data_IF_229314224041
#
_entry.id   IF_229314224041
#
_cell.length_a   1.000
_cell.length_b   1.000
_cell.length_c   1.000
_cell.angle_alpha   90.00
_cell.angle_beta   90.00
_cell.angle_gamma   90.00
#
_symmetry.space_group_name_H-M   'P 1'
#
loop_
_entity.id
_entity.type
_entity.pdbx_description
1 polymer ?
#
# COMPACT_ATOMS: atom_id res chain seq x y z
N UNK A 1 13.44 5.06 -2.00
CA UNK A 1 12.44 5.73 -1.07
C UNK A 1 11.72 4.91 -0.13
N UNK A 2 10.75 5.21 1.35
CA UNK A 2 10.45 4.26 1.67
C UNK A 2 9.36 2.97 1.47
N UNK A 3 8.49 3.52 -0.06
CA UNK A 3 7.73 2.78 -0.85
C UNK A 3 8.81 1.63 -1.32
N UNK A 4 9.66 1.81 -2.31
CA UNK A 4 10.62 1.34 -3.06
C UNK A 4 11.48 0.34 -1.81
N UNK A 5 11.77 0.87 -1.03
CA UNK A 5 12.97 0.05 -0.18
C UNK A 5 11.97 -1.00 0.43
N UNK A 6 11.02 -0.83 0.91
CA UNK A 6 10.19 -2.00 1.59
C UNK A 6 9.36 -3.31 0.12
N UNK A 7 8.86 -2.61 -0.71
CA UNK A 7 8.77 -2.96 -2.04
C UNK A 7 10.09 -3.92 -2.22
N UNK A 8 11.25 -3.76 -2.35
CA UNK A 8 12.41 -4.54 -2.58
C UNK A 8 12.63 -5.57 -1.86
N UNK A 9 12.52 -4.97 -0.35
CA UNK A 9 13.09 -5.54 0.77
C UNK A 9 11.87 -7.09 0.62
N UNK A 10 10.63 -7.06 0.41
CA UNK A 10 9.26 -7.56 0.85
C UNK A 10 9.77 -8.98 -0.40
N UNK A 11 10.30 -8.25 -1.78
CA UNK A 11 10.42 -9.27 -2.65
C UNK A 11 11.41 -10.45 -2.38
N UNK A 12 12.55 -9.20 -2.35
CA UNK A 12 14.10 -10.74 -1.67
C UNK A 12 13.61 -11.54 -1.05
N UNK A 13 12.61 -11.32 0.33
CA UNK A 13 12.46 -12.32 1.13
C UNK A 13 11.04 -13.37 0.31
N UNK A 14 10.82 -13.36 -0.08
CA UNK A 14 9.60 -13.91 -0.80
C UNK A 14 9.77 -15.02 -1.08
N UNK A 15 9.21 -15.90 -0.17
CA UNK A 15 9.33 -17.67 -0.19
C UNK A 15 8.66 -18.27 -1.52
N UNK A 16 7.86 -17.36 -2.11
CA UNK A 16 7.22 -17.94 -3.66
C UNK A 16 6.39 -16.65 -4.40
N UNK A 17 6.17 -16.82 -5.66
CA UNK A 17 5.66 -16.09 -6.56
C UNK A 17 4.95 -15.00 -5.75
N UNK A 18 5.35 -13.06 -5.87
CA UNK A 18 4.80 -12.15 -5.02
C UNK A 18 4.44 -10.85 -6.45
N UNK A 19 3.38 -10.59 -6.58
CA UNK A 19 3.05 -9.45 -7.52
C UNK A 19 3.29 -8.06 -6.27
N UNK A 20 3.75 -7.52 -6.64
CA UNK A 20 3.91 -5.74 -6.41
C UNK A 20 3.69 -5.08 -6.70
N UNK A 21 2.56 -4.25 -6.33
CA UNK A 21 1.60 -3.06 -6.96
C UNK A 21 2.10 -1.86 -6.29
N UNK A 22 2.91 -0.93 -6.63
CA UNK A 22 2.99 0.51 -6.21
C UNK A 22 2.04 1.35 -6.77
N UNK A 23 1.28 1.68 -5.80
CA UNK A 23 0.39 3.07 -5.54
C UNK A 23 0.71 4.32 -5.72
N UNK A 24 0.19 5.27 -6.61
CA UNK A 24 0.47 6.55 -6.72
C UNK A 24 -0.25 7.48 -7.57
N UNK A 25 0.01 9.26 -7.36
CA UNK A 25 -0.82 9.82 -7.92
C UNK A 25 -0.20 9.89 -9.73
N UNK A 26 1.35 9.85 -9.25
CA UNK A 26 2.34 10.31 -10.87
C UNK A 26 2.85 9.27 -11.57
N UNK A 27 1.89 9.11 -12.54
CA UNK A 27 2.55 7.88 -13.70
C UNK A 27 4.04 7.67 -13.78
N UNK A 28 4.72 9.35 -14.13
CA UNK A 28 6.01 9.38 -14.31
C UNK A 28 7.12 9.16 -13.07
N UNK A 29 6.63 9.03 -12.15
CA UNK A 29 7.31 8.80 -10.45
C UNK A 29 7.04 7.43 -10.22
N UNK A 30 5.84 6.61 -10.61
CA UNK A 30 5.51 5.73 -10.82
C UNK A 30 6.38 4.33 -11.19
N UNK A 31 6.61 4.89 -12.80
CA UNK A 31 7.36 4.27 -13.80
C UNK A 31 8.53 3.87 -13.34
N UNK A 32 9.30 5.29 -13.07
CA UNK A 32 10.42 5.31 -12.32
C UNK A 32 10.90 3.99 -10.98
N UNK A 33 9.98 4.05 -9.86
CA UNK A 33 10.09 3.73 -9.24
C UNK A 33 9.88 1.85 -9.14
N UNK A 34 9.02 1.42 -10.33
CA UNK A 34 8.99 0.17 -11.03
C UNK A 34 10.17 -0.44 -11.17
N UNK A 35 10.72 0.77 -12.26
CA UNK A 35 12.23 0.13 -12.87
C UNK A 35 13.72 0.14 -11.52
N UNK A 36 13.24 1.12 -10.72
CA UNK A 36 13.82 0.93 -9.33
C UNK A 36 14.11 -0.22 -8.95
N UNK A 37 13.06 -0.85 -8.38
CA UNK A 37 12.97 -1.87 -8.06
C UNK A 37 13.36 -3.38 -8.96
N UNK A 38 12.94 -3.05 -10.02
CA UNK A 38 13.28 -4.06 -10.85
C UNK A 38 14.82 -4.33 -11.26
N UNK A 39 15.70 -3.25 -10.79
CA UNK A 39 16.81 -3.35 -11.18
C UNK A 39 17.68 -3.79 -9.72
N UNK A 40 17.09 -3.53 -8.45
CA UNK A 40 17.76 -3.42 -7.51
C UNK A 40 17.19 -5.94 -7.08
N UNK A 41 16.32 -5.64 -7.93
CA UNK A 41 15.52 -7.55 -7.58
C UNK A 41 16.13 -7.77 -9.15
N UNK A 42 17.31 -7.57 -10.07
CA UNK A 42 17.75 -8.39 -11.07
C UNK A 42 18.31 -9.53 -11.05
N UNK A 43 17.37 -10.52 -11.58
CA UNK A 43 17.58 -11.81 -11.40
C UNK A 43 16.42 -13.10 -10.65
N UNK A 44 15.30 -12.02 -9.77
CA UNK A 44 14.57 -12.83 -9.08
C UNK A 44 13.41 -12.92 -10.39
N UNK A 45 12.97 -14.38 -10.46
CA UNK A 45 12.22 -14.54 -11.65
C UNK A 45 10.33 -14.80 -10.81
N UNK A 46 10.32 -14.85 -9.51
CA UNK A 46 10.02 -15.30 -8.94
C UNK A 46 8.83 -13.48 -8.48
N UNK A 47 9.41 -12.51 -8.98
CA UNK A 47 8.79 -11.60 -8.54
C UNK A 47 7.78 -10.52 -9.46
N UNK A 48 6.70 -10.06 -9.61
CA UNK A 48 6.26 -8.94 -10.63
C UNK A 48 6.33 -7.72 -9.95
N UNK A 49 6.83 -6.66 -10.55
CA UNK A 49 6.51 -5.16 -9.92
C UNK A 49 5.66 -4.57 -10.89
N UNK A 50 4.38 -3.69 -10.48
CA UNK A 50 3.77 -2.91 -11.47
C UNK A 50 3.45 -1.38 -10.74
N UNK A 51 3.33 -0.53 -11.73
CA UNK A 51 2.52 0.63 -10.92
C UNK A 51 0.69 0.71 -11.56
N UNK A 52 0.36 1.34 -10.84
CA UNK A 52 -1.34 1.57 -10.81
C UNK A 52 -1.11 3.06 -9.95
N UNK A 53 -1.53 3.96 -10.98
CA UNK A 53 -1.95 5.16 -10.36
C UNK A 53 -3.16 5.39 -9.62
N UNK A 54 -2.90 6.02 -8.68
CA UNK A 54 -4.28 5.71 -7.37
C UNK A 54 -3.73 7.26 -6.72
N UNK A 55 -5.27 8.04 -6.68
CA UNK A 55 -4.89 9.00 -5.58
C UNK A 55 -6.28 8.61 -4.54
N UNK A 56 -5.74 8.29 -3.68
CA UNK A 56 -6.67 7.71 -2.14
C UNK A 56 -7.32 8.99 -1.87
N UNK A 57 -6.85 10.36 -1.88
CA UNK A 57 -7.75 11.01 -1.45
C UNK A 57 -9.52 11.17 -2.28
N UNK A 58 -9.14 10.68 -2.85
CA UNK A 58 -10.39 10.28 -3.90
C UNK A 58 -11.44 9.88 -3.37
N UNK A 59 -12.59 9.82 -2.87
CA UNK A 59 -13.65 9.17 -1.94
C UNK A 59 -13.29 7.50 -3.22
N UNK A 60 -13.77 6.56 -2.23
CA UNK A 60 -14.31 4.77 -2.89
C UNK A 60 -12.87 4.53 -3.90
N UNK A 61 -12.43 5.51 -4.20
CA UNK A 61 -11.04 5.01 -5.39
C UNK A 61 -9.74 4.03 -4.77
N UNK A 62 -9.50 4.12 -3.60
CA UNK A 62 -8.71 2.89 -3.01
C UNK A 62 -9.49 1.16 -2.90
N UNK A 63 -10.45 1.99 -2.33
CA UNK A 63 -11.40 0.44 -1.91
C UNK A 63 -11.69 -0.06 -3.26
N UNK A 64 -11.98 0.75 -4.25
CA UNK A 64 -12.73 -0.37 -5.67
C UNK A 64 -11.51 -0.73 -6.05
N UNK A 65 -9.93 -0.51 -6.48
CA UNK A 65 -8.93 -0.85 -6.76
C UNK A 65 -8.55 -1.92 -5.99
N UNK A 66 -8.88 -2.20 -4.37
CA UNK A 66 -8.46 -2.97 -3.94
C UNK A 66 -8.86 -4.31 -4.08
N UNK A 67 -10.52 -3.98 -4.05
CA UNK A 67 -11.72 -4.87 -4.59
C UNK A 67 -10.95 -5.59 -6.23
N UNK A 68 -10.74 -4.78 -6.95
CA UNK A 68 -10.57 -5.28 -8.54
C UNK A 68 -9.11 -5.70 -8.17
N UNK A 69 -7.74 -5.69 -7.50
CA UNK A 69 -6.74 -6.21 -7.57
C UNK A 69 -6.31 -7.59 -6.76
N UNK A 70 -7.22 -7.89 -5.74
CA UNK A 70 -7.40 -8.55 -4.79
C UNK A 70 -6.43 -8.83 -4.28
N UNK A 71 -5.61 -7.87 -3.58
CA UNK A 71 -4.12 -7.93 -2.99
C UNK A 71 -4.55 -8.48 -1.40
N UNK A 72 -3.41 -9.00 -1.15
CA UNK A 72 -3.65 -9.74 0.53
C UNK A 72 -3.21 -9.02 1.32
N UNK A 73 -2.54 -7.36 0.97
CA UNK A 73 -1.70 -6.73 2.34
C UNK A 73 -1.67 -5.36 1.07
N UNK A 74 -1.77 -4.52 2.32
CA UNK A 74 -1.61 -3.26 2.13
C UNK A 74 -0.67 -2.52 2.93
N UNK A 75 0.71 -1.92 2.00
CA UNK A 75 1.75 -1.15 3.12
C UNK A 75 1.44 0.29 2.29
N UNK A 76 1.13 1.05 3.48
CA UNK A 76 1.01 2.92 3.70
C UNK A 76 2.09 2.97 3.61
N UNK A 77 2.64 3.41 2.56
CA UNK A 77 3.97 4.40 2.85
C UNK A 77 3.63 6.14 2.17
N UNK A 78 2.39 6.63 2.14
CA UNK A 78 2.10 7.45 1.46
C UNK A 78 2.45 8.55 2.37
N UNK A 79 3.08 10.10 3.36
CA UNK A 79 2.46 10.54 3.47
C UNK A 79 1.96 11.91 3.20
N UNK A 80 1.75 13.23 3.83
CA UNK A 80 1.63 13.42 5.18
C UNK A 80 0.70 12.92 5.68
N UNK A 81 0.86 12.09 6.79
CA UNK A 81 -0.08 11.59 8.00
C UNK A 81 -0.99 12.50 8.51
N UNK A 82 -0.37 13.62 8.43
CA UNK A 82 -0.55 15.03 9.34
C UNK A 82 -2.73 15.31 8.43
N UNK A 83 -2.31 15.16 7.30
CA UNK A 83 -3.54 15.61 6.41
C UNK A 83 -4.62 14.83 6.09
N UNK A 84 -4.62 13.74 6.76
CA UNK A 84 -5.47 12.23 6.92
C UNK A 84 -5.51 11.98 8.20
N UNK A 85 -6.15 13.05 9.41
CA UNK A 85 -6.24 12.19 10.70
C UNK A 85 -7.32 11.25 10.87
N UNK A 86 -8.17 11.16 9.69
CA UNK A 86 -8.95 10.15 9.92
C UNK A 86 -8.90 8.45 9.39
N UNK A 87 -7.10 8.61 8.81
CA UNK A 87 -6.44 7.10 8.58
C UNK A 87 -7.66 6.66 7.83
N UNK A 88 -8.29 7.54 6.58
CA UNK A 88 -9.16 6.56 5.32
C UNK A 88 -8.27 5.93 4.57
N UNK A 89 -7.33 5.75 4.65
CA UNK A 89 -6.67 4.65 3.54
C UNK A 89 -7.12 3.27 4.41
N UNK A 90 -6.95 3.29 6.02
CA UNK A 90 -7.39 1.65 6.88
C UNK A 90 -8.83 1.54 6.51
N UNK A 91 -9.56 2.65 6.12
CA UNK A 91 -10.76 2.35 5.86
C UNK A 91 -11.70 1.94 4.96
N UNK A 92 -10.76 2.29 3.60
CA UNK A 92 -10.42 1.94 2.70
C UNK A 92 -10.26 0.22 2.75
N UNK A 93 -9.05 -0.02 3.33
CA UNK A 93 -8.83 -1.28 3.30
C UNK A 93 -9.79 -2.29 4.27
N UNK A 94 -10.44 -1.75 5.08
CA UNK A 94 -11.12 -2.55 5.86
C UNK A 94 -12.52 -3.03 4.65
N UNK A 95 -12.70 -1.43 4.32
CA UNK A 95 -13.80 -1.76 3.23
C UNK A 95 -13.82 -2.50 2.24
N UNK A 96 -12.24 -2.72 1.63
CA UNK A 96 -12.07 -3.82 1.01
C UNK A 96 -11.74 -5.25 1.20
N UNK A 97 -12.02 -5.05 2.60
CA UNK A 97 -11.64 -6.51 3.61
C UNK A 97 -10.19 -6.99 3.20
N UNK A 98 -9.00 -6.26 3.02
CA UNK A 98 -8.00 -6.86 2.92
C UNK A 98 -7.65 -7.45 3.96
N UNK A 99 -6.43 -8.42 4.29
CA UNK A 99 -6.10 -9.49 5.18
C UNK A 99 -5.09 -8.21 6.32
N UNK A 100 -4.14 -8.04 5.48
CA UNK A 100 -3.52 -7.03 6.36
C UNK A 100 -3.05 -6.05 5.85
N UNK A 101 -2.89 -4.91 6.90
CA UNK A 101 -2.77 -3.61 6.88
C UNK A 101 -1.57 -3.17 7.71
N UNK A 102 -0.29 -2.65 7.12
CA UNK A 102 0.46 -1.87 7.84
C UNK A 102 0.80 -0.63 7.08
N UNK A 103 1.18 0.75 8.05
CA UNK A 103 1.64 2.43 7.54
C UNK A 103 3.19 2.27 8.62
N UNK A 104 3.67 3.22 8.41
CA UNK A 104 4.34 4.12 8.79
C UNK A 104 4.16 5.25 9.53
N UNK A 105 3.01 5.46 10.00
CA UNK A 105 2.46 6.83 10.61
C UNK A 105 3.23 6.51 11.86
N UNK A 106 3.80 7.81 12.52
CA UNK A 106 3.92 8.56 13.48
C UNK A 106 3.34 9.44 13.82
N UNK A 107 2.42 10.26 13.41
CA UNK A 107 0.95 10.91 14.20
C UNK A 107 0.43 10.93 14.76
N UNK A 108 0.21 10.95 16.26
CA UNK A 108 -0.40 10.40 17.52
C UNK A 108 -2.26 10.08 17.13
N UNK A 109 -2.21 11.41 16.30
CA UNK A 109 -4.24 11.78 15.90
C UNK A 109 -4.08 10.71 15.03
N UNK A 110 -3.15 10.41 14.37
CA UNK A 110 -3.31 9.34 13.27
C UNK A 110 -3.67 7.80 14.07
N UNK A 111 -2.55 7.85 14.44
CA UNK A 111 -2.52 6.11 14.90
C UNK A 111 -4.21 6.19 16.20
N UNK A 112 -4.01 6.96 16.92
CA UNK A 112 -5.37 7.12 17.74
C UNK A 112 -6.52 6.77 16.95
N UNK A 113 -6.89 7.44 15.63
CA UNK A 113 -8.03 7.06 14.63
C UNK A 113 -8.00 5.95 14.35
N UNK A 114 -6.46 5.16 13.46
CA UNK A 114 -6.86 3.56 12.86
C UNK A 114 -6.62 2.79 14.13
N UNK A 115 -6.36 3.08 15.66
CA UNK A 115 -6.83 2.10 16.69
C UNK A 115 -8.51 1.84 17.23
N UNK A 116 -9.08 3.67 16.85
CA UNK A 116 -10.44 3.11 16.99
C UNK A 116 -11.22 2.48 16.20
N UNK A 117 -10.42 1.92 15.01
CA UNK A 117 -10.99 1.45 13.85
C UNK A 117 -10.90 -0.47 14.43
N UNK A 118 -10.13 -0.80 15.50
CA UNK A 118 -10.08 -1.95 15.97
C UNK A 118 -11.44 -2.94 15.50
N UNK A 119 -12.03 -2.68 16.49
CA UNK A 119 -13.78 -3.37 16.12
C UNK A 119 -14.03 -3.35 15.06
N UNK A 120 -14.25 -2.72 14.17
CA UNK A 120 -14.64 -2.62 12.76
C UNK A 120 -13.65 -3.48 11.66
N UNK A 121 -12.76 -3.77 11.84
CA UNK A 121 -11.86 -4.13 11.08
C UNK A 121 -11.89 -6.16 11.73
N UNK A 122 -12.25 -6.15 13.11
CA UNK A 122 -12.22 -7.35 13.36
C UNK A 122 -13.84 -8.03 12.54
N UNK A 123 -15.12 -7.22 12.63
CA UNK A 123 -16.84 -7.26 11.71
C UNK A 123 -16.30 -7.80 10.32
N UNK A 124 -15.28 -7.43 9.76
CA UNK A 124 -15.24 -7.36 8.15
C UNK A 124 -15.01 -8.65 7.68
#
# INVERSE_FOLDING_TARGET
RIGTAAATHLAQNAAGDVEIILGGRSGGKGAAAVKEVERELAGASNVRVFFRPLDWSEPGALARLLRELRVSAVLHTAGPFDSDPGARVLEAVIAAQVPVYVDVADPMGYIASARGMDAKAREA
#
